data_IF_801351920644
#
_entry.id   IF_801351920644
#
_cell.length_a   1.000
_cell.length_b   1.000
_cell.length_c   1.000
_cell.angle_alpha   90.00
_cell.angle_beta   90.00
_cell.angle_gamma   90.00
#
_symmetry.space_group_name_H-M   'P 1'
#
loop_
_entity.id
_entity.type
_entity.pdbx_description
1 polymer ?
#
# COMPACT_ATOMS: atom_id res chain seq x y z
N UNK A 1 30.13 -2.37 15.71
CA UNK A 1 29.28 -3.04 15.58
C UNK A 1 28.17 -2.07 14.83
N UNK A 2 27.74 -1.46 14.19
CA UNK A 2 26.45 -0.47 14.08
C UNK A 2 26.09 -0.39 12.09
N UNK A 3 26.63 -0.91 11.41
CA UNK A 3 26.39 -0.28 10.11
C UNK A 3 25.66 -1.40 9.69
N UNK A 4 25.59 -2.81 9.98
CA UNK A 4 24.64 -4.11 9.65
C UNK A 4 23.44 -3.91 10.14
N UNK A 5 23.06 -3.03 11.49
CA UNK A 5 22.27 -2.97 12.16
C UNK A 5 21.08 -2.16 11.22
N UNK A 6 21.93 -0.61 11.06
CA UNK A 6 21.02 0.19 9.85
C UNK A 6 20.67 -0.26 8.66
N UNK A 7 22.09 -1.38 8.20
CA UNK A 7 21.12 -1.79 6.52
C UNK A 7 19.99 -2.57 6.96
N UNK A 8 19.58 -3.40 7.84
CA UNK A 8 18.32 -4.37 8.45
C UNK A 8 17.58 -3.44 8.61
N UNK A 9 17.17 -1.98 8.81
CA UNK A 9 16.16 -1.64 9.11
C UNK A 9 16.01 -0.48 8.07
N UNK A 10 17.03 -0.29 7.03
CA UNK A 10 16.97 0.40 5.77
C UNK A 10 16.26 -0.70 5.16
N UNK A 11 16.12 -1.70 5.01
CA UNK A 11 15.97 -2.98 4.27
C UNK A 11 14.21 -3.43 4.87
N UNK A 12 14.09 -3.13 5.64
CA UNK A 12 12.77 -3.39 6.44
C UNK A 12 11.98 -2.27 6.34
N UNK A 13 12.31 -1.17 6.55
CA UNK A 13 12.04 0.20 5.73
C UNK A 13 11.03 0.56 4.06
N UNK A 14 11.81 -0.53 3.45
CA UNK A 14 11.85 -0.42 1.85
C UNK A 14 10.82 -1.58 2.10
N UNK A 15 10.69 -2.71 2.69
CA UNK A 15 9.99 -3.66 2.25
C UNK A 15 8.50 -3.17 2.99
N UNK A 16 8.40 -2.36 4.03
CA UNK A 16 7.32 -1.73 4.46
C UNK A 16 6.74 -1.00 3.34
N UNK A 17 7.87 0.14 2.99
CA UNK A 17 7.09 0.64 1.91
C UNK A 17 6.90 0.34 0.85
N UNK A 18 7.37 -0.77 0.19
CA UNK A 18 6.83 -1.32 -0.78
C UNK A 18 5.75 -2.21 -0.82
N UNK A 19 5.40 -2.73 0.48
CA UNK A 19 4.02 -3.33 0.75
C UNK A 19 2.86 -2.82 0.53
N UNK A 20 3.33 -0.99 1.53
CA UNK A 20 2.13 -0.09 1.36
C UNK A 20 1.59 0.21 -0.11
N UNK A 21 2.68 0.45 -1.22
CA UNK A 21 2.58 0.91 -2.23
C UNK A 21 1.87 -0.23 -2.83
N UNK A 22 2.28 -1.20 -3.21
CA UNK A 22 1.04 -2.56 -3.20
C UNK A 22 0.18 -2.62 -2.82
N UNK A 23 -0.21 -2.85 -1.67
CA UNK A 23 -1.87 -2.44 -1.24
C UNK A 23 -2.60 -1.32 -1.28
N UNK A 24 -1.76 0.10 -1.34
CA UNK A 24 -3.11 0.95 -1.50
C UNK A 24 -3.09 1.33 -2.82
N UNK A 25 -2.20 1.47 -3.60
CA UNK A 25 -2.12 1.77 -4.79
C UNK A 25 -1.93 0.54 -6.32
N UNK A 26 -1.08 -0.10 -5.81
CA UNK A 26 -1.12 -1.18 -7.05
C UNK A 26 -2.23 -2.09 -7.19
N UNK A 27 -2.30 -2.81 -5.94
CA UNK A 27 -3.39 -4.08 -6.18
C UNK A 27 -5.01 -3.73 -6.33
N UNK A 28 -4.90 -2.36 -6.24
CA UNK A 28 -6.36 -1.21 -6.52
C UNK A 28 -6.25 -1.20 -7.93
N UNK A 29 -5.84 -0.63 -8.46
CA UNK A 29 -5.13 -0.66 -9.73
C UNK A 29 -5.36 -1.70 -10.34
N UNK A 30 -4.91 -2.77 -9.97
CA UNK A 30 -5.25 -3.97 -10.85
C UNK A 30 -6.74 -4.79 -11.15
N UNK A 31 -7.57 -4.39 -9.59
CA UNK A 31 -8.68 -4.90 -10.39
C UNK A 31 -9.33 -4.27 -11.37
N UNK A 32 -9.94 -5.45 -12.31
CA UNK A 32 -10.44 -4.97 -13.78
C UNK A 32 -12.07 -5.25 -13.22
N UNK A 33 -12.90 -4.58 -11.78
CA UNK A 33 -14.62 -5.15 -11.98
C UNK A 33 -15.27 -3.90 -11.31
N UNK A 34 -14.72 -3.17 -10.52
CA UNK A 34 -15.91 -1.99 -10.26
C UNK A 34 -15.69 -0.35 -10.51
N UNK A 35 -14.42 -0.21 -11.08
CA UNK A 35 -13.98 1.67 -11.52
C UNK A 35 -14.20 1.61 -13.02
N UNK A 36 -15.08 1.15 -14.12
CA UNK A 36 -15.52 1.88 -14.91
C UNK A 36 -15.87 3.15 -14.97
N UNK A 37 -15.97 3.64 -13.75
CA UNK A 37 -16.42 4.82 -12.99
C UNK A 37 -15.37 5.83 -13.28
N UNK A 38 -15.51 6.95 -13.95
CA UNK A 38 -14.27 8.03 -13.69
C UNK A 38 -13.16 8.12 -14.06
N UNK A 39 -12.74 7.89 -15.17
CA UNK A 39 -11.91 8.65 -15.99
C UNK A 39 -10.91 9.07 -16.04
N UNK A 40 -10.03 8.18 -15.66
CA UNK A 40 -8.49 8.46 -15.54
C UNK A 40 -7.77 7.54 -16.90
N UNK A 41 -7.69 8.08 -18.02
CA UNK A 41 -6.29 7.58 -18.79
C UNK A 41 -5.94 6.30 -18.43
N UNK A 42 -5.91 5.54 -19.31
CA UNK A 42 -4.37 4.58 -20.45
C UNK A 42 -3.99 4.06 -19.06
N UNK A 43 -4.74 2.90 -19.09
CA UNK A 43 -4.01 1.59 -18.21
C UNK A 43 -3.14 1.06 -19.37
N UNK A 44 -1.55 1.96 -19.07
CA UNK A 44 -0.31 1.37 -19.52
C UNK A 44 -0.05 -0.53 -18.72
N UNK A 45 -0.47 -1.41 -19.52
CA UNK A 45 -0.33 -2.58 -19.24
C UNK A 45 1.38 -2.75 -18.67
N UNK A 46 1.25 -2.36 -17.39
CA UNK A 46 2.33 -2.64 -16.96
C UNK A 46 3.48 -4.16 -16.91
N UNK A 47 4.49 -4.39 -17.36
CA UNK A 47 5.11 -5.50 -18.16
C UNK A 47 5.29 -6.33 -17.11
N UNK A 48 5.08 -6.20 -15.85
CA UNK A 48 4.92 -6.66 -14.51
C UNK A 48 3.61 -7.26 -13.63
N UNK A 49 2.75 -6.93 -14.54
CA UNK A 49 1.33 -6.96 -13.86
C UNK A 49 1.21 -8.39 -13.14
N UNK A 50 1.81 -9.51 -14.37
CA UNK A 50 1.99 -11.04 -13.37
C UNK A 50 2.42 -11.05 -12.38
N UNK A 51 3.82 -10.66 -12.25
CA UNK A 51 4.18 -10.15 -11.15
C UNK A 51 3.47 -10.01 -9.73
N UNK A 52 2.99 -9.02 -10.23
CA UNK A 52 2.15 -7.73 -8.99
C UNK A 52 1.00 -8.23 -9.08
N UNK A 53 0.03 -9.14 -9.72
CA UNK A 53 -1.31 -9.96 -9.78
C UNK A 53 -0.89 -10.94 -8.58
N UNK A 54 0.34 -11.87 -8.00
CA UNK A 54 0.68 -12.78 -7.27
C UNK A 54 1.03 -12.36 -6.61
N UNK A 55 1.88 -11.21 -6.15
CA UNK A 55 1.90 -10.64 -4.88
C UNK A 55 0.55 -9.87 -4.50
N UNK A 56 0.02 -9.48 -5.17
CA UNK A 56 -1.62 -9.26 -4.48
C UNK A 56 -2.42 -10.36 -4.12
N UNK A 57 -2.09 -11.35 -4.94
CA UNK A 57 -2.97 -12.21 -4.14
C UNK A 57 -2.71 -12.88 -2.42
N UNK A 58 -1.22 -13.12 -2.64
CA UNK A 58 -0.54 -13.65 -1.20
C UNK A 58 -1.24 -12.28 -0.07
N UNK A 59 -0.85 -11.01 -0.55
CA UNK A 59 -0.97 -9.83 0.49
C UNK A 59 -2.91 -10.31 0.93
N UNK A 60 -3.87 -10.29 -0.09
CA UNK A 60 -5.04 -11.16 0.50
C UNK A 60 -4.87 -11.99 1.26
N UNK A 61 -4.46 -13.14 0.95
CA UNK A 61 -4.35 -14.21 1.80
C UNK A 61 -3.29 -13.66 2.80
N UNK A 62 -2.69 -12.91 3.00
CA UNK A 62 -2.38 -12.67 4.54
C UNK A 62 -3.13 -11.74 5.11
N UNK A 63 -4.14 -10.70 4.99
CA UNK A 63 -5.01 -9.87 5.21
C UNK A 63 -6.23 -11.27 5.70
N UNK A 64 -6.57 -11.86 5.03
CA UNK A 64 -7.66 -12.74 5.16
C UNK A 64 -7.17 -13.55 6.79
N UNK A 65 -6.34 -14.23 6.64
CA UNK A 65 -5.89 -14.92 8.01
C UNK A 65 -4.97 -13.95 9.09
N UNK A 66 -5.13 -12.70 8.84
CA UNK A 66 -5.14 -11.64 10.10
C UNK A 66 -6.62 -10.98 10.45
N UNK A 67 -7.33 -11.01 9.50
CA UNK A 67 -8.74 -10.39 9.79
C UNK A 67 -9.58 -11.10 11.10
N UNK A 68 -9.59 -12.08 11.23
CA UNK A 68 -10.45 -12.11 12.51
C UNK A 68 -9.58 -12.14 13.99
N UNK A 69 -8.58 -11.64 13.85
CA UNK A 69 -7.69 -11.17 14.59
C UNK A 69 -7.78 -9.50 15.02
N UNK A 70 -8.10 -8.68 13.82
CA UNK A 70 -8.30 -7.41 13.68
C UNK A 70 -9.63 -7.38 14.16
N UNK A 71 -11.04 -7.77 13.95
CA UNK A 71 -12.24 -8.03 14.39
C UNK A 71 -12.04 -8.11 15.62
N UNK A 72 -11.71 -8.99 16.82
CA UNK A 72 -11.88 -9.22 17.62
C UNK A 72 -11.21 -8.26 18.42
N UNK A 73 -9.79 -7.47 18.19
CA UNK A 73 -9.41 -6.30 18.76
C UNK A 73 -10.28 -4.61 18.63
N UNK A 74 -11.14 -5.02 17.60
CA UNK A 74 -12.26 -3.84 16.77
C UNK A 74 -13.40 -3.92 18.19
N UNK A 75 -13.58 -4.97 18.20
CA UNK A 75 -14.99 -5.54 19.08
C UNK A 75 -14.43 -5.22 20.88
N UNK A 76 -13.14 -5.39 20.95
CA UNK A 76 -12.50 -4.87 22.28
C UNK A 76 -12.47 -3.53 22.34
N UNK A 77 -11.74 -2.79 21.36
CA UNK A 77 -12.49 -1.21 21.40
C UNK A 77 -13.58 -0.61 21.49
N UNK A 78 -14.26 -1.49 20.52
CA UNK A 78 -15.88 -0.87 20.97
C UNK A 78 -16.12 -1.39 22.18
N UNK A 79 -16.20 -2.09 22.71
CA UNK A 79 -16.92 -2.49 24.09
C UNK A 79 -16.12 -1.65 25.19
N UNK A 80 -14.87 -1.79 25.07
CA UNK A 80 -14.12 -1.16 26.43
C UNK A 80 -14.01 0.31 26.51
N UNK A 81 -13.47 0.94 25.22
CA UNK A 81 -13.00 2.07 24.92
C UNK A 81 -14.14 3.17 24.21
N UNK A 82 -14.70 2.68 23.41
CA UNK A 82 -15.81 3.75 22.71
C UNK A 82 -16.72 3.71 23.53
N UNK A 83 -17.43 2.99 24.43
CA UNK A 83 -17.92 3.40 25.31
C UNK A 83 -17.52 4.18 26.64
N UNK A 84 -16.76 4.51 26.44
CA UNK A 84 -15.95 4.77 28.10
C UNK A 84 -16.70 6.17 28.18
N UNK A 85 -17.08 6.59 29.12
CA UNK A 85 -17.57 8.10 29.49
C UNK A 85 -16.68 9.13 29.24
N UNK A 86 -15.55 8.71 29.53
CA UNK A 86 -14.62 9.86 29.04
C UNK A 86 -14.06 9.89 27.56
N UNK A 87 -14.35 8.73 26.81
CA UNK A 87 -13.83 8.51 25.54
C UNK A 87 -15.14 9.75 24.57
N UNK A 88 -16.41 9.43 25.11
CA UNK A 88 -17.86 9.97 24.59
C UNK A 88 -17.45 11.73 25.18
N UNK A 89 -17.84 11.88 26.43
CA UNK A 89 -17.14 13.54 26.77
C UNK A 89 -16.10 13.91 25.93
N UNK A 90 -14.96 13.42 25.57
CA UNK A 90 -13.77 14.37 24.73
C UNK A 90 -14.47 14.60 23.52
N UNK A 91 -15.05 13.35 23.00
CA UNK A 91 -15.19 13.33 21.63
C UNK A 91 -14.27 12.65 21.02
N UNK A 92 -13.76 11.98 21.27
CA UNK A 92 -12.48 11.37 20.77
C UNK A 92 -12.75 10.37 19.63
N UNK A 93 -13.87 10.56 19.56
CA UNK A 93 -14.23 9.77 17.38
C UNK A 93 -14.36 10.73 16.54
N UNK A 94 -15.26 12.33 16.86
CA UNK A 94 -14.58 13.45 16.22
C UNK A 94 -13.71 13.67 15.89
N UNK A 95 -12.80 13.11 16.53
CA UNK A 95 -11.30 13.91 16.86
C UNK A 95 -10.60 12.95 15.97
N UNK A 96 -10.88 11.55 16.20
CA UNK A 96 -10.16 10.84 15.19
C UNK A 96 -10.92 10.91 13.86
N UNK A 97 -11.79 10.94 13.74
CA UNK A 97 -12.34 11.19 12.03
C UNK A 97 -11.94 12.73 11.53
N UNK A 98 -12.18 13.68 12.41
CA UNK A 98 -11.42 14.88 11.98
C UNK A 98 -9.74 15.17 11.35
N UNK A 99 -8.78 14.13 12.07
CA UNK A 99 -7.68 13.39 11.68
C UNK A 99 -7.50 12.78 10.57
N UNK A 100 -8.07 11.87 10.66
CA UNK A 100 -7.86 10.73 9.35
C UNK A 100 -8.94 12.15 7.95
N UNK A 101 -9.62 12.88 8.29
CA UNK A 101 -9.51 13.79 6.94
C UNK A 101 -8.96 14.65 6.14
N UNK A 102 -7.98 15.41 7.67
CA UNK A 102 -6.98 16.09 7.26
C UNK A 102 -5.97 15.15 7.05
N UNK A 103 -5.40 14.22 7.36
CA UNK A 103 -4.21 12.88 6.41
C UNK A 103 -4.62 12.90 5.18
N UNK A 104 -6.23 12.33 5.15
CA UNK A 104 -6.42 12.38 3.56
C UNK A 104 -6.62 13.52 2.33
N UNK A 105 -6.78 14.36 3.43
CA UNK A 105 -7.00 16.09 2.10
C UNK A 105 -5.71 16.40 1.97
N UNK A 106 -4.67 16.32 2.92
CA UNK A 106 -3.39 17.23 3.28
C UNK A 106 -1.74 16.39 2.60
N UNK A 107 -1.68 14.62 3.46
CA UNK A 107 -0.88 13.91 3.70
C UNK A 107 -1.21 13.05 2.51
N UNK A 108 -2.05 12.73 2.16
CA UNK A 108 -2.52 11.43 1.26
C UNK A 108 -2.36 11.96 -0.56
N UNK A 109 -2.13 12.70 -0.81
CA UNK A 109 -1.96 13.55 -2.41
C UNK A 109 -0.22 13.35 -2.71
N UNK A 110 0.68 13.53 -1.79
CA UNK A 110 1.80 13.74 -1.72
C UNK A 110 2.28 12.14 -1.71
N UNK A 111 1.31 11.36 -0.73
CA UNK A 111 1.68 9.76 -0.82
C UNK A 111 1.29 9.19 -2.00
N UNK A 112 0.42 9.96 -2.75
CA UNK A 112 -0.26 9.60 -4.05
C UNK A 112 0.90 10.00 -5.14
N UNK A 113 1.17 10.60 -5.25
CA UNK A 113 2.16 11.03 -6.18
C UNK A 113 3.44 10.60 -6.02
N UNK A 114 3.81 10.42 -4.76
CA UNK A 114 5.05 9.66 -4.53
C UNK A 114 5.17 8.19 -4.89
N UNK A 115 3.70 7.61 -5.13
CA UNK A 115 3.65 6.33 -5.60
C UNK A 115 3.32 6.52 -7.00
N UNK A 116 2.53 7.04 -7.59
CA UNK A 116 2.86 7.24 -9.06
C UNK A 116 4.09 7.52 -9.70
N UNK A 117 4.94 7.60 -8.93
CA UNK A 117 6.49 8.13 -9.29
C UNK A 117 7.27 7.42 -9.15
N UNK A 118 7.23 6.11 -8.27
CA UNK A 118 7.47 4.93 -7.65
C UNK A 118 6.88 3.95 -9.05
N UNK A 119 5.69 3.68 -9.32
CA UNK A 119 5.19 3.46 -10.60
C UNK A 119 6.15 3.11 -11.89
N UNK A 120 6.19 4.90 -12.12
CA UNK A 120 7.04 4.85 -13.37
C UNK A 120 8.46 4.54 -13.30
N UNK A 121 9.19 4.67 -11.99
CA UNK A 121 10.07 4.33 -11.69
C UNK A 121 10.85 2.89 -12.35
N UNK A 122 9.41 2.06 -11.57
CA UNK A 122 9.48 0.55 -11.73
C UNK A 122 9.56 0.08 -13.57
N UNK A 123 8.43 1.03 -14.22
CA UNK A 123 8.54 0.55 -15.78
C UNK A 123 9.99 0.85 -16.20
N UNK A 124 10.44 2.11 -15.89
CA UNK A 124 11.73 2.42 -16.88
C UNK A 124 12.67 1.28 -16.58
N UNK A 125 12.84 1.03 -14.90
CA UNK A 125 13.87 0.07 -14.43
C UNK A 125 13.89 -1.29 -15.54
N UNK A 126 12.17 -1.57 -15.41
CA UNK A 126 12.03 -3.18 -15.97
C UNK A 126 12.62 -3.02 -17.61
N UNK A 127 12.43 -1.93 -18.32
CA UNK A 127 12.78 -1.86 -20.00
C UNK A 127 14.32 -1.93 -19.78
N UNK A 128 15.11 -1.03 -18.81
CA UNK A 128 16.77 -1.69 -18.91
C UNK A 128 17.25 -2.52 -18.46
N UNK A 129 16.29 -3.85 -17.64
CA UNK A 129 16.82 -5.15 -17.42
C UNK A 129 17.25 -6.03 -18.60
N UNK A 130 15.30 -5.72 -18.97
CA UNK A 130 15.14 -6.46 -20.23
C UNK A 130 15.84 -6.28 -21.66
N UNK A 131 15.94 -4.93 -22.14
CA UNK A 131 17.18 -4.61 -22.43
C UNK A 131 18.48 -5.40 -22.40
N UNK A 132 18.87 -5.17 -20.96
CA UNK A 132 20.29 -6.21 -20.93
C UNK A 132 19.88 -8.07 -20.94
N UNK A 133 18.95 -7.45 -21.04
CA UNK A 133 18.60 -9.42 -20.90
C UNK A 133 18.77 -10.03 -22.20
N UNK A 134 18.39 -9.37 -23.39
CA UNK A 134 18.08 -9.48 -24.52
C UNK A 134 19.70 -9.37 -25.35
N UNK A 135 20.37 -8.56 -24.70
CA UNK A 135 21.89 -8.46 -25.47
C UNK A 135 22.87 -9.16 -24.49
N UNK A 136 22.57 -9.70 -23.12
CA UNK A 136 23.51 -11.00 -22.81
C UNK A 136 22.89 -11.97 -23.50
N UNK A 137 21.86 -12.13 -24.37
CA UNK A 137 21.44 -13.61 -24.78
C UNK A 137 22.09 -13.42 -26.95
N UNK A 138 22.60 -12.80 -26.80
CA UNK A 138 22.91 -12.25 -28.27
C UNK A 138 24.68 -12.94 -28.47
N UNK A 139 25.24 -12.59 -27.37
CA UNK A 139 26.54 -12.62 -26.95
C UNK A 139 26.28 -14.75 -26.96
#
# INVERSE_FOLDING_TARGET
MSCFAKVKCFLACIIVYYISYLYNYKCPSLTPLEQAVEGVTETVLHPLHSHHSVLCEYLHSGIDTVQPYHAKVHDFLDEHIHQHPLFIEYKIEDKLTSAKKQFSTYVYPYINELYTFTDALEVQAYAVVEDLQQRLKQD
#
